data_IF_739524756856
#
_entry.id   IF_739524756856
#
_cell.length_a   1.000
_cell.length_b   1.000
_cell.length_c   1.000
_cell.angle_alpha   90.00
_cell.angle_beta   90.00
_cell.angle_gamma   90.00
#
_symmetry.space_group_name_H-M   'P 1'
#
loop_
_entity.id
_entity.type
_entity.pdbx_description
1 polymer ?
#
# COMPACT_ATOMS: atom_id res chain seq x y z
N UNK A 1 -31.96 51.26 -48.50
CA UNK A 1 -32.69 50.79 -46.89
C UNK A 1 -34.26 50.84 -47.44
N UNK A 2 -34.75 49.56 -46.63
CA UNK A 2 -35.92 48.96 -46.39
C UNK A 2 -36.04 47.54 -46.06
N UNK A 3 -35.87 47.14 -45.05
CA UNK A 3 -35.86 45.99 -44.18
C UNK A 3 -37.00 45.70 -44.17
N UNK A 4 -37.70 44.44 -44.63
CA UNK A 4 -38.77 43.68 -44.51
C UNK A 4 -39.09 43.29 -43.09
N UNK A 5 -39.80 43.32 -42.65
CA UNK A 5 -40.23 42.33 -41.04
C UNK A 5 -40.93 41.88 -41.05
N UNK A 6 -40.68 40.74 -40.78
CA UNK A 6 -41.32 39.35 -40.91
C UNK A 6 -41.81 39.12 -39.43
N UNK A 7 -43.85 39.09 -39.33
CA UNK A 7 -44.41 39.09 -38.35
C UNK A 7 -44.36 37.37 -37.84
N UNK A 8 -43.86 36.85 -36.94
CA UNK A 8 -44.37 35.83 -36.10
C UNK A 8 -45.10 34.81 -36.38
N UNK A 9 -45.61 33.51 -36.44
CA UNK A 9 -46.48 32.93 -35.93
C UNK A 9 -46.96 32.27 -34.97
N UNK A 10 -48.65 32.65 -35.57
CA UNK A 10 -49.05 32.11 -34.16
C UNK A 10 -48.95 30.89 -33.27
N UNK A 11 -48.67 30.63 -32.00
CA UNK A 11 -48.80 29.06 -31.67
C UNK A 11 -49.66 28.52 -31.47
N UNK A 12 -50.02 27.29 -32.07
CA UNK A 12 -50.97 26.44 -31.85
C UNK A 12 -50.96 25.52 -30.50
N UNK A 13 -52.29 26.16 -29.94
CA UNK A 13 -52.92 25.15 -28.89
C UNK A 13 -53.16 23.66 -28.44
N UNK A 14 -52.38 23.10 -27.86
CA UNK A 14 -52.51 21.73 -27.95
C UNK A 14 -53.67 21.49 -26.56
N UNK A 15 -54.36 20.54 -27.14
CA UNK A 15 -55.78 20.41 -25.92
C UNK A 15 -55.02 19.22 -24.41
N UNK A 16 -56.10 20.08 -23.41
CA UNK A 16 -55.70 18.91 -21.93
C UNK A 16 -55.64 17.38 -22.24
N UNK A 17 -54.90 17.17 -21.50
CA UNK A 17 -54.44 15.52 -21.34
C UNK A 17 -55.30 15.13 -19.95
N UNK A 18 -56.10 14.55 -19.02
CA UNK A 18 -56.86 13.98 -17.90
C UNK A 18 -56.01 13.63 -16.83
N UNK A 19 -55.71 14.53 -16.07
CA UNK A 19 -55.28 14.02 -14.06
C UNK A 19 -55.39 12.63 -14.10
N UNK A 20 -54.81 11.68 -14.49
CA UNK A 20 -55.35 10.56 -13.56
C UNK A 20 -53.97 10.08 -12.12
N UNK A 21 -54.49 10.30 -11.04
CA UNK A 21 -53.70 10.04 -10.30
C UNK A 21 -53.79 8.36 -9.53
N UNK A 22 -52.38 7.57 -10.14
CA UNK A 22 -52.83 6.29 -9.24
C UNK A 22 -51.36 6.33 -8.53
N UNK A 23 -51.99 6.38 -6.67
CA UNK A 23 -51.53 6.57 -5.83
C UNK A 23 -51.27 5.09 -5.63
N UNK A 24 -49.72 4.94 -5.90
CA UNK A 24 -49.16 3.42 -5.74
C UNK A 24 -47.94 3.87 -4.68
N UNK A 25 -48.72 3.42 -3.64
CA UNK A 25 -47.10 3.61 -2.23
C UNK A 25 -46.33 2.12 -2.67
N UNK A 26 -45.57 2.65 -3.21
CA UNK A 26 -44.27 1.64 -3.60
C UNK A 26 -43.96 1.69 -2.08
N UNK A 27 -43.78 0.50 -1.25
CA UNK A 27 -42.79 0.11 -0.24
C UNK A 27 -41.73 0.27 -0.57
N UNK A 28 -41.03 1.11 -0.38
CA UNK A 28 -39.25 0.43 -0.70
C UNK A 28 -38.53 -0.37 0.57
N UNK A 29 -38.43 -1.46 -0.43
CA UNK A 29 -37.44 -2.15 0.51
C UNK A 29 -36.54 -1.96 1.32
N UNK A 30 -36.58 -1.52 3.04
CA UNK A 30 -35.76 -1.47 3.77
C UNK A 30 -34.55 -1.88 3.57
N UNK A 31 -33.91 -0.56 3.60
CA UNK A 31 -32.25 -0.95 3.79
C UNK A 31 -31.94 -1.93 5.38
N UNK A 32 -31.60 -2.59 4.70
CA UNK A 32 -30.35 -3.87 5.86
C UNK A 32 -29.91 -2.79 5.94
N UNK A 33 -29.50 -2.55 7.48
CA UNK A 33 -28.29 -2.00 7.98
C UNK A 33 -27.18 -3.50 7.34
N UNK A 34 -26.11 -2.80 6.26
CA UNK A 34 -25.15 -3.50 6.71
C UNK A 34 -23.81 -3.74 7.92
N UNK A 35 -23.41 -5.05 7.83
CA UNK A 35 -22.97 -5.10 9.12
C UNK A 35 -21.88 -4.18 8.84
N UNK A 36 -21.65 -3.67 10.27
CA UNK A 36 -20.23 -2.57 10.17
C UNK A 36 -19.37 -3.71 10.66
N UNK A 37 -18.14 -3.74 9.74
CA UNK A 37 -16.97 -3.96 9.60
C UNK A 37 -16.32 -4.00 10.95
N UNK A 38 -16.33 -5.26 11.65
CA UNK A 38 -15.77 -5.33 13.02
C UNK A 38 -14.46 -3.98 13.03
N UNK A 39 -14.82 -3.24 13.88
CA UNK A 39 -13.57 -2.15 14.05
C UNK A 39 -12.84 -2.67 14.50
N UNK A 40 -11.15 -2.72 13.58
CA UNK A 40 -10.47 -3.41 14.62
C UNK A 40 -9.69 -2.58 15.11
N UNK A 41 -9.98 -2.83 16.95
CA UNK A 41 -9.12 -2.45 17.77
C UNK A 41 -7.98 -1.14 17.78
N UNK A 42 -8.17 -0.18 17.62
CA UNK A 42 -6.96 0.56 17.88
C UNK A 42 -5.95 -0.49 18.49
N UNK A 43 -5.09 -0.45 17.58
CA UNK A 43 -4.13 -1.25 18.16
C UNK A 43 -2.94 -0.26 19.16
N UNK A 44 -2.94 0.44 19.81
CA UNK A 44 -2.40 1.20 20.74
C UNK A 44 -2.42 0.28 21.93
N UNK A 45 -1.87 -1.02 21.66
CA UNK A 45 -0.71 -2.28 22.50
C UNK A 45 0.63 -2.00 22.32
N UNK A 46 1.41 -1.15 23.42
CA UNK A 46 2.57 -1.35 23.40
C UNK A 46 3.94 -2.59 23.43
N UNK A 47 3.68 -3.27 22.91
CA UNK A 47 4.49 -3.95 22.00
C UNK A 47 5.53 -3.80 21.86
N UNK A 48 6.39 -2.83 21.86
CA UNK A 48 7.47 -2.29 21.89
C UNK A 48 8.30 -1.70 22.83
N UNK A 49 7.50 -1.68 24.59
CA UNK A 49 7.83 -1.17 25.31
C UNK A 49 8.05 -2.15 26.48
N UNK A 50 7.24 -3.52 25.91
CA UNK A 50 7.30 -5.02 26.92
C UNK A 50 8.79 -5.37 26.71
N UNK A 51 9.58 -5.20 25.50
CA UNK A 51 11.02 -5.66 25.89
C UNK A 51 12.01 -5.33 25.90
N UNK A 52 12.19 -3.69 25.96
CA UNK A 52 13.06 -2.96 26.46
C UNK A 52 12.90 -1.79 27.35
N UNK A 53 13.50 -1.74 28.31
CA UNK A 53 13.46 -0.31 29.25
C UNK A 53 14.10 1.13 28.99
N UNK A 54 13.22 1.95 28.83
CA UNK A 54 13.83 3.14 28.40
C UNK A 54 14.77 4.05 28.45
N UNK A 55 16.17 4.36 27.90
CA UNK A 55 17.43 5.17 28.84
C UNK A 55 16.94 5.95 29.24
N UNK A 56 18.05 5.94 31.03
CA UNK A 56 17.91 6.86 31.46
C UNK A 56 19.03 8.17 31.17
N UNK A 57 18.73 8.74 31.13
CA UNK A 57 20.23 9.78 30.92
C UNK A 57 21.86 9.49 31.41
N UNK A 58 22.21 9.52 30.91
CA UNK A 58 23.29 9.51 31.46
C UNK A 58 25.00 10.57 31.75
N UNK A 59 25.69 10.52 32.52
CA UNK A 59 26.34 11.77 32.70
C UNK A 59 27.53 11.83 31.57
N UNK A 60 28.01 12.86 31.03
CA UNK A 60 29.02 13.33 30.00
C UNK A 60 30.17 12.74 30.45
N UNK A 61 31.03 12.12 29.80
CA UNK A 61 32.13 11.26 29.57
C UNK A 61 33.31 11.46 28.80
N UNK A 62 34.48 11.98 28.65
CA UNK A 62 35.09 12.57 27.85
C UNK A 62 35.90 11.27 26.56
N UNK A 63 35.52 11.85 25.49
CA UNK A 63 36.08 10.63 24.78
C UNK A 63 37.56 10.42 24.44
N UNK A 64 38.19 9.18 24.79
CA UNK A 64 39.78 9.14 23.60
C UNK A 64 39.68 8.60 22.32
N UNK A 65 40.49 8.77 21.53
CA UNK A 65 40.43 8.61 20.08
C UNK A 65 41.44 7.53 20.14
N UNK A 66 40.81 6.78 19.00
CA UNK A 66 41.65 5.44 18.41
C UNK A 66 41.32 5.66 16.58
N UNK A 67 43.06 5.44 15.72
CA UNK A 67 42.73 5.49 14.68
C UNK A 67 42.46 3.98 13.84
N UNK A 68 41.91 3.78 12.70
CA UNK A 68 41.64 2.66 12.69
C UNK A 68 42.40 2.38 10.49
N UNK A 69 43.06 1.37 10.79
CA UNK A 69 43.27 0.75 9.48
C UNK A 69 41.93 0.31 8.10
N UNK A 70 42.01 0.16 6.97
CA UNK A 70 41.59 0.01 5.86
C UNK A 70 41.18 -1.13 5.42
N UNK A 71 40.07 -1.84 5.44
CA UNK A 71 40.19 -3.49 4.69
C UNK A 71 39.49 -2.76 3.26
N UNK A 72 39.75 -3.50 2.08
CA UNK A 72 39.14 -4.00 0.93
C UNK A 72 38.43 -4.66 0.98
N UNK A 73 36.96 -4.69 0.68
CA UNK A 73 36.23 -5.83 0.16
C UNK A 73 35.48 -5.55 -1.37
N UNK A 74 35.59 -6.50 -1.91
CA UNK A 74 35.25 -6.75 -3.57
C UNK A 74 33.97 -7.83 -3.54
N UNK A 75 32.91 -7.58 -3.89
CA UNK A 75 31.47 -8.23 -4.03
C UNK A 75 31.34 -7.89 -5.69
N UNK A 76 30.79 -9.25 -6.04
CA UNK A 76 30.71 -9.84 -7.73
C UNK A 76 28.91 -9.61 -7.31
N UNK A 77 28.20 -9.38 -8.55
CA UNK A 77 26.84 -9.43 -8.55
C UNK A 77 26.23 -10.52 -9.53
N UNK A 78 25.22 -11.58 -8.84
CA UNK A 78 24.43 -12.39 -9.47
C UNK A 78 22.89 -11.83 -10.02
N UNK A 79 22.56 -12.45 -11.01
CA UNK A 79 21.13 -11.85 -11.68
C UNK A 79 19.99 -11.96 -11.06
N UNK A 80 18.87 -12.12 -10.75
CA UNK A 80 17.77 -11.99 -9.98
C UNK A 80 17.02 -13.13 -10.34
N UNK A 81 16.37 -13.79 -9.06
CA UNK A 81 15.41 -15.14 -9.20
C UNK A 81 14.36 -15.09 -8.62
N UNK A 82 13.48 -16.03 -9.25
CA UNK A 82 12.19 -16.02 -8.71
C UNK A 82 11.43 -15.65 -7.48
N UNK A 83 10.60 -15.52 -7.14
CA UNK A 83 9.61 -15.18 -6.07
C UNK A 83 10.20 -15.69 -4.63
N UNK A 84 11.38 -15.35 -4.31
CA UNK A 84 11.80 -15.79 -2.83
C UNK A 84 10.48 -15.99 -1.77
N UNK A 85 9.41 -16.10 -2.26
CA UNK A 85 8.38 -16.60 -0.50
C UNK A 85 8.21 -18.04 -0.74
N UNK A 86 9.18 -18.64 0.47
CA UNK A 86 9.03 -19.63 0.64
C UNK A 86 7.83 -20.57 0.93
N UNK A 87 6.74 -21.65 -0.12
CA UNK A 87 5.20 -21.32 0.26
C UNK A 87 4.30 -20.38 -0.04
N UNK A 88 4.79 -19.62 -0.89
CA UNK A 88 3.82 -18.67 -1.68
C UNK A 88 2.40 -19.79 -2.06
N UNK A 89 1.32 -19.46 -1.90
CA UNK A 89 0.59 -20.54 -2.15
C UNK A 89 -0.38 -19.60 -3.39
N UNK A 90 0.07 -18.85 -3.60
CA UNK A 90 -0.15 -17.79 -5.25
C UNK A 90 0.49 -18.73 -6.31
N UNK A 91 2.27 -18.85 -5.91
CA UNK A 91 2.91 -19.98 -7.05
C UNK A 91 2.37 -20.99 -6.92
N UNK A 92 2.04 -21.91 -5.68
CA UNK A 92 1.34 -23.08 -5.87
C UNK A 92 0.10 -23.17 -6.96
N UNK A 93 -0.80 -22.41 -6.42
CA UNK A 93 -2.39 -21.78 -6.90
C UNK A 93 -2.32 -21.49 -8.50
N UNK A 94 -0.77 -20.64 -9.11
CA UNK A 94 -1.20 -20.35 -10.19
C UNK A 94 -0.65 -21.73 -11.44
N UNK A 95 -0.39 -22.57 -11.40
CA UNK A 95 0.16 -24.09 -11.64
C UNK A 95 -1.38 -24.57 -11.67
N UNK A 96 -2.15 -24.87 -10.74
CA UNK A 96 -3.58 -25.51 -10.75
C UNK A 96 -5.33 -24.79 -11.04
N UNK A 97 -5.12 -25.35 -12.27
CA UNK A 97 -6.34 -25.26 -13.16
C UNK A 97 -6.96 -23.69 -13.47
N UNK A 98 -6.96 -23.43 -14.71
CA UNK A 98 -7.97 -22.97 -15.27
C UNK A 98 -9.24 -21.56 -15.28
N UNK A 99 -9.04 -20.64 -14.19
CA UNK A 99 -9.89 -19.52 -13.98
C UNK A 99 -9.51 -18.52 -15.62
N UNK A 100 -10.66 -18.59 -16.49
CA UNK A 100 -10.45 -17.77 -16.95
C UNK A 100 -10.75 -16.59 -17.00
N UNK A 101 -9.87 -15.52 -15.65
CA UNK A 101 -10.21 -14.38 -15.37
C UNK A 101 -9.05 -14.00 -16.43
N UNK A 102 -8.98 -13.17 -17.57
CA UNK A 102 -9.24 -13.04 -18.57
C UNK A 102 -8.99 -10.98 -17.59
N UNK A 103 -8.09 -11.12 -16.85
CA UNK A 103 -7.46 -9.68 -16.90
C UNK A 103 -6.78 -9.87 -17.88
N UNK A 104 -7.35 -8.71 -18.87
CA UNK A 104 -6.45 -8.60 -20.62
C UNK A 104 -5.08 -8.47 -20.20
N UNK A 105 -4.23 -9.19 -20.44
CA UNK A 105 -2.97 -9.27 -20.10
C UNK A 105 -2.20 -7.85 -19.98
N UNK A 106 -2.16 -7.46 -18.87
CA UNK A 106 -1.46 -5.99 -18.86
C UNK A 106 -0.70 -5.71 -19.61
N UNK A 107 -0.63 -4.78 -20.68
CA UNK A 107 0.21 -5.08 -21.95
C UNK A 107 1.73 -5.08 -21.39
N UNK A 108 2.23 -6.27 -21.61
CA UNK A 108 3.77 -6.30 -20.53
C UNK A 108 3.88 -5.03 -19.78
N UNK A 109 3.47 -4.88 -19.03
CA UNK A 109 3.39 -3.29 -18.14
C UNK A 109 5.26 -3.21 -17.88
N UNK A 110 5.81 -2.48 -18.65
CA UNK A 110 7.36 -1.81 -18.70
C UNK A 110 7.46 -1.68 -16.85
N UNK A 111 8.26 -2.82 -16.30
CA UNK A 111 8.56 -2.61 -15.06
C UNK A 111 9.26 -1.30 -15.20
N UNK A 112 9.71 -0.70 -14.13
CA UNK A 112 10.44 0.81 -13.80
C UNK A 112 12.09 -0.18 -13.58
N UNK A 113 13.25 0.29 -13.69
CA UNK A 113 14.61 0.28 -13.37
C UNK A 113 14.87 -0.34 -12.00
N UNK A 114 13.63 0.23 -10.81
CA UNK A 114 13.26 -0.10 -9.77
C UNK A 114 12.65 -1.81 -9.61
N UNK A 115 12.14 -2.19 -10.37
CA UNK A 115 11.14 -3.50 -10.64
C UNK A 115 9.71 -3.06 -10.19
N UNK A 116 9.27 -1.91 -10.28
CA UNK A 116 8.21 -1.75 -10.06
C UNK A 116 7.08 -1.52 -10.97
N UNK A 117 5.45 -2.14 -11.02
CA UNK A 117 5.19 -1.67 -12.44
C UNK A 117 4.82 -0.08 -12.61
N UNK A 118 5.21 0.33 -13.73
CA UNK A 118 5.20 1.56 -14.13
C UNK A 118 4.04 2.09 -14.40
N UNK A 119 3.76 3.12 -13.58
CA UNK A 119 2.14 4.11 -14.17
C UNK A 119 1.07 3.36 -13.15
N UNK A 120 1.05 2.51 -12.26
CA UNK A 120 0.12 1.54 -11.66
C UNK A 120 -1.12 2.35 -11.48
N UNK A 121 -2.29 2.44 -11.80
CA UNK A 121 -3.87 3.10 -11.45
C UNK A 121 -4.36 2.68 -10.79
N UNK A 122 -4.08 3.27 -9.14
CA UNK A 122 -4.00 2.64 -8.13
C UNK A 122 -5.51 2.93 -7.49
N UNK A 123 -6.13 3.94 -8.29
CA UNK A 123 -7.80 4.14 -7.82
C UNK A 123 -8.63 3.48 -8.85
N UNK A 124 -8.35 2.49 -9.73
CA UNK A 124 -8.65 1.99 -10.35
C UNK A 124 -8.77 0.40 -10.11
N UNK A 125 -7.15 0.05 -9.15
CA UNK A 125 -7.12 -1.36 -8.80
C UNK A 125 -7.76 -1.09 -7.35
N UNK A 126 -7.44 0.09 -6.66
CA UNK A 126 -8.61 0.21 -5.29
C UNK A 126 -9.87 -0.23 -5.57
N UNK A 127 -10.32 0.81 -6.64
CA UNK A 127 -11.76 0.52 -7.28
C UNK A 127 -12.43 -1.25 -7.37
N UNK A 128 -11.91 -1.82 -8.10
CA UNK A 128 -12.14 -3.33 -8.50
C UNK A 128 -12.17 -4.04 -7.24
N UNK A 129 -10.94 -3.78 -6.44
CA UNK A 129 -10.64 -4.58 -4.97
C UNK A 129 -12.08 -4.74 -4.41
N UNK A 130 -12.21 -3.36 -3.77
CA UNK A 130 -13.40 -3.09 -2.94
C UNK A 130 -14.98 -3.05 -4.00
N UNK A 131 -15.01 -2.91 -5.26
CA UNK A 131 -16.23 -4.14 -5.71
C UNK A 131 -16.00 -5.25 -5.36
N UNK A 132 -15.70 -6.46 -6.04
CA UNK A 132 -14.87 -7.58 -5.98
C UNK A 132 -15.41 -8.03 -4.42
N UNK A 133 -14.89 -7.51 -3.57
CA UNK A 133 -14.94 -7.70 -2.35
C UNK A 133 -16.76 -7.20 -1.32
N UNK A 134 -16.66 -6.30 -1.81
CA UNK A 134 -18.41 -5.91 -0.85
C UNK A 134 -19.40 -6.65 -1.96
N UNK A 135 -19.20 -7.30 -3.30
CA UNK A 135 -20.25 -8.55 -3.63
C UNK A 135 -19.72 -9.93 -3.34
N UNK A 136 -18.36 -9.89 -2.86
CA UNK A 136 -17.81 -11.33 -1.87
C UNK A 136 -18.84 -11.77 -0.80
N UNK A 137 -18.73 -10.48 -0.23
CA UNK A 137 -19.14 -10.67 1.23
C UNK A 137 -20.93 -10.46 0.99
N UNK A 138 -21.38 -9.92 -0.31
CA UNK A 138 -23.24 -9.82 -0.13
C UNK A 138 -23.42 -11.31 -1.00
N UNK A 139 -22.78 -12.50 -1.01
CA UNK A 139 -23.10 -14.10 -1.27
C UNK A 139 -22.37 -13.85 -2.46
N UNK A 140 -21.82 -13.25 -3.44
CA UNK A 140 -20.93 -13.69 -5.11
C UNK A 140 -19.79 -14.56 -4.52
N UNK A 141 -19.78 -16.01 -4.00
CA UNK A 141 -18.78 -16.68 -3.49
C UNK A 141 -18.04 -16.82 -4.70
N UNK A 142 -18.79 -17.12 -6.05
CA UNK A 142 -17.49 -17.14 -6.92
C UNK A 142 -16.77 -16.46 -7.44
N UNK A 143 -16.73 -14.63 -7.10
CA UNK A 143 -16.13 -14.00 -7.01
C UNK A 143 -14.91 -14.21 -6.36
N UNK A 144 -14.66 -15.02 -5.38
CA UNK A 144 -13.60 -14.99 -3.93
C UNK A 144 -12.40 -15.53 -4.79
N UNK A 145 -11.65 -16.70 -5.82
CA UNK A 145 -10.86 -16.61 -6.15
C UNK A 145 -10.42 -15.56 -7.20
N UNK A 146 -11.23 -14.50 -7.57
CA UNK A 146 -11.01 -13.47 -8.39
C UNK A 146 -10.09 -11.87 -7.87
N UNK A 147 -11.07 -12.15 -6.07
CA UNK A 147 -10.43 -11.27 -5.20
C UNK A 147 -9.56 -11.88 -4.85
N UNK A 148 -9.04 -12.84 -4.02
CA UNK A 148 -7.87 -13.26 -4.05
C UNK A 148 -6.83 -13.43 -4.85
N UNK A 149 -7.24 -13.89 -6.08
CA UNK A 149 -5.93 -13.24 -7.07
C UNK A 149 -5.72 -11.94 -7.33
N UNK A 150 -6.25 -11.04 -7.26
CA UNK A 150 -6.52 -9.46 -7.43
C UNK A 150 -5.58 -9.11 -6.10
N UNK A 151 -5.63 -9.37 -4.96
CA UNK A 151 -5.25 -8.97 -3.72
C UNK A 151 -3.38 -10.06 -3.65
N UNK A 152 -3.34 -10.83 -4.10
CA UNK A 152 -2.41 -11.60 -4.20
C UNK A 152 -0.97 -10.74 -5.13
N UNK A 153 -1.77 -10.16 -6.29
CA UNK A 153 -1.00 -9.31 -6.94
C UNK A 153 -0.40 -8.30 -6.51
N UNK A 154 -1.74 -7.22 -6.23
CA UNK A 154 -1.47 -6.02 -4.79
C UNK A 154 -0.45 -6.11 -4.04
N UNK A 155 -0.67 -7.65 -3.44
CA UNK A 155 0.18 -7.55 -2.35
C UNK A 155 1.95 -7.42 -2.62
N UNK A 156 1.80 -8.11 -3.59
CA UNK A 156 3.14 -8.62 -4.14
C UNK A 156 3.63 -6.92 -4.48
N UNK A 157 3.34 -6.35 -5.41
CA UNK A 157 3.29 -4.73 -5.79
C UNK A 157 3.69 -3.62 -4.53
N UNK A 158 2.54 -4.05 -3.52
CA UNK A 158 2.80 -2.98 -2.09
C UNK A 158 3.92 -3.74 -1.87
N UNK A 159 4.46 -4.55 -1.45
CA UNK A 159 5.65 -5.62 -0.57
C UNK A 159 6.64 -4.78 -1.35
N UNK A 160 7.08 -5.21 -2.91
CA UNK A 160 7.74 -4.80 -3.30
C UNK A 160 8.42 -2.54 -3.11
N UNK A 161 6.94 -2.32 -3.47
CA UNK A 161 7.03 -0.66 -3.00
C UNK A 161 7.70 -0.40 -1.78
N UNK A 162 7.31 -1.30 -0.56
CA UNK A 162 7.09 -0.45 0.70
C UNK A 162 8.49 -1.00 0.52
N UNK A 163 9.53 -2.06 0.48
CA UNK A 163 10.78 -2.30 0.25
C UNK A 163 11.40 -1.16 0.18
N UNK A 164 11.27 -0.75 -0.83
CA UNK A 164 12.12 0.23 -2.03
C UNK A 164 11.78 1.16 -0.86
N UNK A 165 10.75 1.57 -0.62
CA UNK A 165 10.61 3.09 0.19
C UNK A 165 10.87 3.59 1.27
N UNK A 166 10.95 2.54 1.94
CA UNK A 166 11.14 2.15 3.11
C UNK A 166 12.88 2.54 3.06
N UNK A 167 13.48 1.70 2.47
CA UNK A 167 15.01 1.66 2.20
C UNK A 167 15.57 2.91 2.30
N UNK A 168 14.82 3.65 0.93
CA UNK A 168 15.31 5.08 0.47
C UNK A 168 14.90 5.63 1.52
N UNK A 169 13.80 5.73 2.67
CA UNK A 169 13.72 6.98 3.77
C UNK A 169 14.38 6.14 5.04
N UNK A 170 15.25 5.88 5.03
CA UNK A 170 16.39 4.98 5.90
C UNK A 170 17.39 5.87 5.72
N UNK A 171 17.84 5.89 4.65
CA UNK A 171 19.32 6.70 4.30
C UNK A 171 19.06 8.07 5.08
N UNK A 172 18.40 8.60 5.31
CA UNK A 172 18.36 10.04 6.20
C UNK A 172 18.29 9.99 7.28
N UNK A 173 18.87 8.63 8.03
CA UNK A 173 18.43 8.57 9.91
C UNK A 173 19.88 8.85 9.82
N UNK A 174 21.13 9.35 9.33
CA UNK A 174 22.06 9.89 9.97
C UNK A 174 22.08 11.24 9.49
N UNK A 175 21.87 11.87 9.25
CA UNK A 175 21.39 13.44 8.88
C UNK A 175 20.36 14.02 9.81
N UNK A 176 19.22 13.33 10.16
CA UNK A 176 17.98 13.58 10.68
C UNK A 176 17.45 12.80 12.32
N UNK A 177 17.76 11.87 12.43
CA UNK A 177 18.00 10.93 13.71
C UNK A 177 19.55 11.01 14.95
N UNK A 178 19.00 11.51 15.86
CA UNK A 178 19.85 11.08 17.31
C UNK A 178 20.31 10.04 16.88
N UNK A 179 21.39 9.75 16.07
CA UNK A 179 22.35 8.31 15.59
C UNK A 179 23.01 7.98 17.13
N UNK A 180 23.62 8.64 17.52
CA UNK A 180 23.91 8.01 19.34
C UNK A 180 22.91 7.70 20.41
N UNK A 181 21.69 7.68 20.06
CA UNK A 181 20.43 6.54 20.35
C UNK A 181 20.52 5.48 19.85
N UNK A 182 20.81 5.12 18.49
CA UNK A 182 20.73 3.85 17.44
C UNK A 182 22.30 3.75 17.82
N UNK A 183 23.10 3.72 17.89
CA UNK A 183 24.41 3.27 18.60
C UNK A 183 24.10 2.60 20.01
N UNK A 184 23.26 3.46 20.44
CA UNK A 184 23.16 2.60 21.98
C UNK A 184 22.43 1.21 22.24
N UNK A 185 21.13 1.56 21.14
CA UNK A 185 20.38 0.86 21.08
C UNK A 185 20.95 -0.29 20.18
N UNK A 186 21.84 -0.36 19.31
CA UNK A 186 22.35 -1.52 18.56
C UNK A 186 23.59 -2.29 19.93
N UNK A 187 24.07 -1.67 20.27
CA UNK A 187 24.87 -1.98 21.72
C UNK A 187 24.13 -3.01 22.46
N UNK A 188 22.58 -2.52 23.11
CA UNK A 188 22.11 -3.11 23.79
C UNK A 188 21.44 -4.69 23.10
N UNK A 189 21.02 -4.33 21.57
CA UNK A 189 20.39 -5.69 21.28
C UNK A 189 21.54 -6.45 20.66
N UNK A 190 22.80 -6.47 20.84
CA UNK A 190 24.08 -7.19 20.49
C UNK A 190 24.09 -7.39 21.83
N UNK A 191 24.16 -7.23 23.22
CA UNK A 191 24.43 -7.92 24.32
C UNK A 191 23.24 -9.12 24.73
N UNK A 192 22.31 -8.91 24.23
CA UNK A 192 20.90 -9.67 24.05
C UNK A 192 21.00 -11.07 22.98
N UNK A 193 21.57 -11.23 22.25
CA UNK A 193 21.74 -12.24 21.03
C UNK A 193 20.98 -11.92 20.14
N UNK A 194 19.79 -11.05 20.73
CA UNK A 194 18.25 -11.52 19.77
C UNK A 194 18.36 -10.81 17.92
N UNK A 195 19.93 -10.17 17.56
CA UNK A 195 19.72 -9.67 16.36
C UNK A 195 21.07 -9.29 15.90
N UNK A 196 21.44 -10.13 15.25
CA UNK A 196 22.87 -10.59 14.68
C UNK A 196 23.11 -9.39 13.74
N UNK A 197 23.68 -8.33 13.57
CA UNK A 197 24.21 -7.80 12.27
C UNK A 197 23.31 -6.60 12.12
N UNK A 198 22.58 -6.40 12.85
CA UNK A 198 22.65 -4.92 12.82
C UNK A 198 22.84 -3.22 13.17
N UNK A 199 24.26 -3.96 13.69
CA UNK A 199 25.60 -2.76 13.48
C UNK A 199 26.00 -3.14 12.14
N UNK A 200 25.80 -4.25 11.40
CA UNK A 200 26.49 -4.03 9.87
C UNK A 200 25.32 -3.74 8.80
N UNK A 201 23.87 -4.38 9.49
CA UNK A 201 23.07 -3.31 8.46
C UNK A 201 23.33 -1.58 8.51
N UNK A 202 23.22 -1.52 9.76
CA UNK A 202 22.98 0.11 9.53
C UNK A 202 24.40 0.59 9.03
N UNK A 203 25.61 0.17 9.35
CA UNK A 203 26.95 0.25 8.59
C UNK A 203 26.60 0.14 7.11
N UNK A 204 25.61 -0.69 6.41
CA UNK A 204 25.50 -1.03 5.05
C UNK A 204 24.71 0.26 4.60
N UNK A 205 23.67 0.78 5.29
CA UNK A 205 22.66 1.64 5.04
C UNK A 205 23.62 3.12 5.13
N UNK A 206 24.35 3.18 6.25
CA UNK A 206 25.14 4.37 6.47
C UNK A 206 26.30 4.59 5.15
N UNK A 207 26.89 3.43 4.99
CA UNK A 207 27.59 3.35 3.36
C UNK A 207 27.35 3.56 2.72
N UNK A 208 25.84 3.37 1.77
CA UNK A 208 25.23 3.86 1.15
C UNK A 208 24.59 4.98 0.88
N UNK A 209 24.09 5.69 2.11
CA UNK A 209 23.69 6.78 2.66
C UNK A 209 24.86 8.18 1.79
N UNK A 210 26.40 7.70 2.52
CA UNK A 210 27.18 8.36 2.05
C UNK A 210 27.83 8.79 0.75
N UNK A 211 27.56 7.41 0.22
CA UNK A 211 27.91 7.23 -1.54
C UNK A 211 26.84 7.61 -2.38
N UNK A 212 25.54 7.91 -1.50
CA UNK A 212 23.66 8.42 -1.94
C UNK A 212 23.66 9.87 -1.96
N UNK A 213 24.27 10.41 -0.72
CA UNK A 213 25.09 11.77 -0.74
C UNK A 213 25.36 12.80 -2.18
N UNK A 214 26.02 11.29 -2.72
CA UNK A 214 25.98 11.85 -4.02
C UNK A 214 25.63 11.09 -5.30
N UNK A 215 25.24 9.44 -5.00
CA UNK A 215 24.18 9.60 -6.06
C UNK A 215 22.77 9.24 -5.94
N UNK A 216 21.76 9.59 -6.82
CA UNK A 216 21.01 9.91 -6.70
C UNK A 216 19.51 9.22 -5.96
N UNK A 217 17.98 9.03 -5.39
CA UNK A 217 17.50 8.49 -4.91
C UNK A 217 17.05 6.96 -5.71
N UNK A 218 17.39 7.29 -6.81
CA UNK A 218 17.30 6.00 -8.08
C UNK A 218 17.98 4.95 -7.10
N UNK A 219 19.15 4.84 -7.19
CA UNK A 219 20.29 4.19 -7.10
C UNK A 219 20.02 3.76 -5.41
N UNK A 220 19.71 4.20 -4.48
CA UNK A 220 19.01 3.49 -3.34
C UNK A 220 18.15 2.40 -3.68
N UNK A 221 17.27 2.85 -4.23
CA UNK A 221 16.15 2.08 -4.97
C UNK A 221 16.71 0.45 -5.43
N UNK A 222 17.49 1.01 -6.19
CA UNK A 222 17.90 0.15 -7.33
C UNK A 222 18.64 -1.34 -6.39
N UNK A 223 19.40 -0.65 -4.87
CA UNK A 223 19.84 -1.58 -4.10
C UNK A 223 19.34 -2.31 -3.24
N UNK A 224 17.93 -1.71 -3.24
CA UNK A 224 17.07 -1.81 -1.87
C UNK A 224 17.04 -3.36 -1.71
N UNK A 225 17.04 -4.15 -3.18
CA UNK A 225 16.75 -6.04 -3.01
C UNK A 225 17.92 -6.38 -2.29
N UNK A 226 19.31 -5.25 -2.94
CA UNK A 226 20.62 -6.32 -2.31
C UNK A 226 20.55 -6.03 -0.64
N UNK A 227 20.19 -4.93 -0.05
CA UNK A 227 19.53 -5.32 1.61
C UNK A 227 19.17 -5.88 1.99
N UNK A 228 17.92 -6.32 0.82
CA UNK A 228 16.68 -7.11 1.92
C UNK A 228 17.06 -8.60 1.79
N UNK A 229 17.79 -9.10 0.21
CA UNK A 229 18.21 -9.98 0.76
C UNK A 229 19.53 -10.30 1.71
N UNK A 230 20.67 -9.48 1.51
CA UNK A 230 21.65 -10.11 2.62
C UNK A 230 21.14 -10.12 4.26
N UNK A 231 20.31 -9.61 4.36
CA UNK A 231 19.84 -9.97 5.85
C UNK A 231 18.59 -10.53 5.86
N UNK A 232 17.48 -11.10 5.13
CA UNK A 232 16.64 -11.81 4.24
C UNK A 232 15.50 -11.27 5.42
N UNK A 233 14.26 -11.64 6.39
CA UNK A 233 13.74 -11.43 7.32
C UNK A 233 13.90 -10.75 8.11
N UNK A 234 15.03 -10.19 8.53
CA UNK A 234 15.69 -9.23 9.44
C UNK A 234 15.55 -8.03 9.03
N UNK A 235 16.00 -8.02 7.24
CA UNK A 235 15.39 -6.55 7.26
C UNK A 235 14.55 -5.76 7.96
N UNK A 236 13.29 -5.84 7.25
CA UNK A 236 12.27 -4.98 8.16
C UNK A 236 12.55 -4.61 9.15
N UNK A 237 12.41 -5.74 10.31
CA UNK A 237 12.75 -5.37 11.80
C UNK A 237 14.03 -4.31 11.96
N UNK A 238 14.76 -4.42 11.00
CA UNK A 238 16.21 -3.45 11.54
C UNK A 238 15.37 -1.90 11.11
N UNK A 239 14.79 -2.46 9.89
CA UNK A 239 14.41 -0.69 9.21
C UNK A 239 13.30 0.06 10.44
N UNK A 240 12.23 -0.93 11.18
CA UNK A 240 11.24 -0.53 11.41
C UNK A 240 12.13 -0.46 12.52
N UNK A 241 13.06 -1.00 13.71
CA UNK A 241 13.55 -0.09 14.44
C UNK A 241 14.43 1.42 14.46
N UNK A 242 15.15 1.39 13.04
CA UNK A 242 15.66 2.56 12.93
C UNK A 242 14.51 3.63 12.48
N UNK A 243 13.50 3.54 12.37
CA UNK A 243 12.28 4.33 12.06
C UNK A 243 11.40 4.84 13.32
N UNK A 244 11.47 3.59 14.48
CA UNK A 244 10.65 3.66 16.17
C UNK A 244 11.30 4.10 17.04
N UNK A 245 12.76 3.91 17.16
CA UNK A 245 13.14 3.95 18.39
C UNK A 245 14.31 5.18 18.45
N UNK A 246 14.76 5.80 17.36
CA UNK A 246 15.38 7.21 17.43
C UNK A 246 14.59 8.55 17.33
N UNK A 247 14.73 9.82 17.96
CA UNK A 247 14.18 10.66 17.84
C UNK A 247 14.47 11.36 16.77
N UNK A 248 13.39 11.44 15.87
CA UNK A 248 13.73 12.27 14.46
C UNK A 248 13.85 13.85 14.53
N UNK A 249 14.16 14.64 14.00
CA UNK A 249 13.79 15.65 13.60
C UNK A 249 12.82 15.72 12.81
N UNK A 250 12.26 17.25 13.40
CA UNK A 250 10.62 17.34 12.59
C UNK A 250 10.51 17.37 11.12
N UNK A 251 9.56 16.57 10.54
CA UNK A 251 9.17 16.35 9.29
C UNK A 251 9.76 15.65 8.61
N UNK A 252 10.68 14.88 9.11
CA UNK A 252 11.76 13.56 8.90
C UNK A 252 11.13 12.17 9.20
N UNK A 253 11.07 11.28 8.36
CA UNK A 253 11.10 9.92 8.83
C UNK A 253 10.13 9.99 9.92
N UNK A 254 10.61 8.48 11.02
CA UNK A 254 10.10 8.19 11.86
C UNK A 254 8.92 7.42 11.78
N UNK A 255 8.28 7.68 13.30
CA UNK A 255 6.77 6.79 13.72
C UNK A 255 5.80 5.60 12.38
N UNK A 256 5.68 6.74 11.38
CA UNK A 256 5.22 6.62 10.53
C UNK A 256 5.57 5.27 9.54
N UNK A 257 6.76 5.44 9.30
CA UNK A 257 7.36 4.31 8.42
C UNK A 257 7.92 3.66 9.07
N UNK A 258 7.57 3.31 10.69
CA UNK A 258 7.69 2.15 11.82
C UNK A 258 6.19 1.57 11.20
N UNK A 259 5.32 2.43 10.79
CA UNK A 259 4.03 1.49 10.90
C UNK A 259 3.80 1.03 9.77
N UNK A 260 4.26 1.97 8.34
CA UNK A 260 3.77 0.74 7.03
C UNK A 260 4.82 -0.58 7.00
N UNK A 261 6.06 -0.24 7.78
CA UNK A 261 7.10 -1.59 7.70
C UNK A 261 5.89 -2.83 9.02
N UNK A 262 5.16 -2.08 10.47
CA UNK A 262 5.02 -2.91 11.22
C UNK A 262 3.66 -3.66 9.98
N UNK A 263 3.19 -3.15 9.21
CA UNK A 263 1.87 -3.61 8.87
C UNK A 263 2.12 -4.54 7.25
N UNK A 264 3.61 -4.17 6.89
CA UNK A 264 4.36 -5.44 5.82
C UNK A 264 4.89 -6.59 6.59
N UNK A 265 5.61 -6.31 7.52
CA UNK A 265 5.84 -7.34 8.58
C UNK A 265 4.73 -8.47 8.83
N UNK A 266 3.44 -7.89 9.35
CA UNK A 266 2.84 -8.63 9.61
C UNK A 266 2.33 -9.65 8.96
N UNK A 267 2.21 -8.98 7.36
CA UNK A 267 1.98 -10.05 6.08
C UNK A 267 2.74 -10.74 5.84
N UNK A 268 4.18 -10.60 5.78
CA UNK A 268 5.28 -11.03 5.42
C UNK A 268 5.34 -12.53 6.35
N UNK A 269 5.06 -12.47 7.89
CA UNK A 269 4.73 -13.43 9.24
C UNK A 269 3.06 -14.07 8.82
N UNK A 270 2.74 -13.72 7.67
CA UNK A 270 1.15 -14.66 7.37
C UNK A 270 0.09 -14.14 8.63
N UNK A 271 0.69 -13.60 9.21
CA UNK A 271 -0.46 -12.40 10.33
C UNK A 271 -1.72 -12.26 10.18
N UNK A 272 -1.54 -10.87 8.38
CA UNK A 272 -2.61 -10.88 7.67
C UNK A 272 -2.52 -11.61 6.31
N UNK A 273 -4.21 -11.74 5.99
CA UNK A 273 -4.25 -12.37 4.68
C UNK A 273 -3.89 -11.85 3.28
N UNK A 274 -3.71 -11.75 2.29
CA UNK A 274 -3.40 -10.82 1.16
C UNK A 274 -4.44 -9.70 1.28
N UNK A 275 -5.97 -10.23 1.39
CA UNK A 275 -6.90 -9.04 1.45
C UNK A 275 -7.04 -8.04 2.05
N UNK A 276 -6.27 -8.94 3.36
CA UNK A 276 -5.98 -7.74 4.85
C UNK A 276 -5.11 -6.80 4.61
N UNK A 277 -3.89 -7.34 4.25
CA UNK A 277 -3.08 -6.58 4.04
C UNK A 277 -3.03 -5.43 2.84
N UNK A 278 -3.57 -5.51 1.69
CA UNK A 278 -4.26 -4.85 0.56
C UNK A 278 -4.79 -3.61 1.12
N UNK A 279 -5.87 -3.70 2.01
CA UNK A 279 -6.85 -2.94 2.53
C UNK A 279 -6.24 -2.18 3.77
N UNK A 280 -5.27 -2.57 4.13
CA UNK A 280 -4.45 -1.88 5.01
C UNK A 280 -3.34 -1.08 4.52
N UNK A 281 -3.03 -1.60 3.32
CA UNK A 281 -2.00 -0.93 2.45
C UNK A 281 -2.16 0.45 1.87
N UNK A 282 -3.44 0.43 1.35
CA UNK A 282 -3.75 1.25 0.39
C UNK A 282 -4.61 2.89 1.95
N UNK A 283 -4.24 2.67 2.46
CA UNK A 283 -4.79 3.70 3.66
C UNK A 283 -3.13 4.40 4.43
N UNK A 284 -2.03 3.42 4.29
CA UNK A 284 -0.81 3.49 4.64
C UNK A 284 -0.22 5.36 4.65
N UNK A 285 0.17 6.01 5.33
CA UNK A 285 0.31 7.25 4.67
C UNK A 285 1.82 7.28 5.47
N UNK A 286 2.50 8.34 5.22
CA UNK A 286 4.21 9.09 5.26
C UNK A 286 3.88 10.66 5.96
N UNK A 287 4.64 11.20 5.85
CA UNK A 287 4.92 12.92 6.04
C UNK A 287 4.22 13.91 5.50
N UNK A 288 2.51 13.44 5.41
CA UNK A 288 1.13 14.34 5.75
C UNK A 288 0.53 13.65 4.12
N UNK A 289 0.79 12.74 3.79
CA UNK A 289 0.30 12.25 2.09
C UNK A 289 0.94 10.19 2.38
N UNK A 290 0.00 9.95 1.53
CA UNK A 290 -0.10 8.67 1.18
C UNK A 290 1.12 7.98 0.81
N UNK A 291 1.51 6.58 1.49
CA UNK A 291 2.83 6.27 1.38
C UNK A 291 3.00 5.80 -0.14
N UNK A 292 2.40 5.90 -0.96
CA UNK A 292 2.72 5.62 -2.72
C UNK A 292 2.95 6.65 -3.25
N UNK A 293 3.46 7.77 -3.00
CA UNK A 293 3.85 9.27 -3.38
C UNK A 293 5.04 9.38 -3.99
N UNK A 294 5.64 8.15 -3.23
CA UNK A 294 7.34 8.61 -3.53
C UNK A 294 8.20 7.85 -4.88
N UNK A 295 6.91 7.10 -6.10
CA UNK A 295 7.58 6.74 -7.26
C UNK A 295 6.40 6.96 -7.81
N UNK A 296 6.30 6.93 -9.67
CA UNK A 296 5.44 7.00 -10.62
C UNK A 296 4.07 5.99 -10.59
N UNK A 297 3.93 5.68 -9.56
CA UNK A 297 2.60 5.29 -9.60
C UNK A 297 1.07 6.38 -9.34
N UNK A 298 0.43 5.77 -10.03
CA UNK A 298 -0.84 7.44 -10.52
C UNK A 298 -1.52 7.42 -9.19
N UNK A 299 -1.60 7.97 -8.11
CA UNK A 299 -2.17 8.16 -7.21
C UNK A 299 -4.00 8.92 -7.01
N UNK A 300 -4.09 9.82 -8.77
CA UNK A 300 -5.09 10.29 -9.02
C UNK A 300 -6.54 9.92 -8.62
N UNK A 301 -7.53 10.08 -8.33
CA UNK A 301 -9.04 9.62 -7.48
C UNK A 301 -8.41 8.52 -6.46
N UNK A 302 -7.79 7.84 -5.99
CA UNK A 302 -7.79 7.39 -4.67
C UNK A 302 -8.12 7.57 -3.89
N UNK A 303 -7.86 8.73 -3.21
CA UNK A 303 -8.70 9.06 -1.84
C UNK A 303 -10.02 9.31 -2.29
N UNK A 304 -10.18 9.36 -3.26
CA UNK A 304 -12.01 9.11 -3.30
C UNK A 304 -12.56 8.09 -3.45
N UNK A 305 -11.88 7.00 -3.69
CA UNK A 305 -11.89 5.82 -4.29
C UNK A 305 -12.55 5.31 -2.41
N UNK A 306 -11.18 5.65 -1.78
CA UNK A 306 -10.85 5.14 -0.20
C UNK A 306 -12.30 5.90 0.90
N UNK A 307 -12.34 6.93 0.21
CA UNK A 307 -13.73 7.47 1.26
C UNK A 307 -15.28 6.70 0.72
N UNK A 308 -14.87 6.81 -0.47
CA UNK A 308 -16.78 6.17 -1.07
C UNK A 308 -16.56 4.59 -0.64
N UNK A 309 -15.86 3.90 -0.63
CA UNK A 309 -15.72 2.52 -0.17
C UNK A 309 -16.31 2.45 1.38
N UNK A 310 -15.79 3.04 2.42
CA UNK A 310 -15.69 3.63 4.08
C UNK A 310 -17.47 3.96 4.23
N UNK A 311 -18.05 4.93 2.92
CA UNK A 311 -19.17 4.94 3.44
C UNK A 311 -20.08 4.33 2.00
N UNK A 312 -19.79 2.99 2.13
CA UNK A 312 -20.65 1.87 1.23
C UNK A 312 -21.24 2.50 -0.57
N UNK A 313 -20.33 3.66 -0.85
CA UNK A 313 -20.96 4.25 -2.18
C UNK A 313 -20.44 3.69 -3.09
N UNK A 314 -20.82 2.23 -3.10
CA UNK A 314 -19.96 0.93 -4.68
C UNK A 314 -19.91 1.44 -5.81
N UNK A 315 -21.90 1.92 -5.89
CA UNK A 315 -22.31 2.36 -7.18
C UNK A 315 -21.65 3.50 -7.94
N UNK A 316 -21.26 4.72 -6.79
CA UNK A 316 -20.53 5.69 -7.42
C UNK A 316 -19.06 5.09 -7.75
N UNK A 317 -18.60 4.32 -7.03
CA UNK A 317 -16.93 3.52 -7.59
C UNK A 317 -17.09 3.21 -8.92
N UNK A 318 -17.99 1.97 -8.67
CA UNK A 318 -18.41 1.10 -10.14
C UNK A 318 -18.52 2.36 -11.44
N UNK A 319 -19.14 3.54 -11.33
CA UNK A 319 -19.77 4.17 -12.23
C UNK A 319 -18.22 4.98 -12.54
N UNK A 320 -17.19 5.17 -12.04
CA UNK A 320 -16.24 6.72 -12.08
C UNK A 320 -14.81 5.70 -12.30
N UNK A 321 -14.29 4.70 -11.23
CA UNK A 321 -13.32 4.44 -11.03
C UNK A 321 -13.26 2.44 -11.39
N UNK A 322 -14.01 1.97 -11.57
CA UNK A 322 -13.61 0.71 -11.70
C UNK A 322 -13.05 0.58 -13.37
N UNK A 323 -11.97 -0.89 -13.79
CA UNK A 323 -12.18 -1.03 -14.77
C UNK A 323 -13.84 -1.67 -15.45
N UNK A 324 -14.17 -1.82 -16.86
CA UNK A 324 -15.25 -1.94 -17.62
C UNK A 324 -15.88 -3.20 -17.00
N UNK A 325 -15.09 -4.36 -16.97
CA UNK A 325 -15.38 -5.57 -16.26
C UNK A 325 -15.91 -5.45 -14.98
N UNK A 326 -15.24 -4.93 -14.34
CA UNK A 326 -15.63 -5.24 -12.76
C UNK A 326 -16.81 -4.07 -12.43
N UNK A 327 -17.06 -3.13 -13.26
CA UNK A 327 -18.15 -2.50 -13.29
C UNK A 327 -19.29 -3.08 -13.61
N UNK A 328 -19.12 -3.88 -14.82
CA UNK A 328 -20.16 -5.03 -15.20
C UNK A 328 -20.59 -5.81 -14.44
N UNK A 329 -19.48 -6.47 -14.10
CA UNK A 329 -20.09 -7.71 -12.70
C UNK A 329 -20.88 -7.04 -11.73
N UNK A 330 -20.46 -5.52 -11.36
CA UNK A 330 -21.23 -5.09 -9.91
C UNK A 330 -22.57 -4.67 -10.74
N UNK A 331 -22.60 -4.27 -11.94
CA UNK A 331 -24.28 -4.02 -12.20
C UNK A 331 -24.87 -5.32 -12.27
N UNK A 332 -24.53 -6.23 -13.51
CA UNK A 332 -24.99 -7.51 -12.90
C UNK A 332 -25.59 -8.02 -11.73
N UNK A 333 -24.59 -8.04 -10.72
CA UNK A 333 -24.80 -8.53 -9.49
C UNK A 333 -25.86 -7.74 -8.62
N UNK A 334 -26.05 -6.31 -9.20
CA UNK A 334 -27.20 -5.44 -8.42
C UNK A 334 -28.57 -5.51 -9.57
N UNK A 335 -28.51 -5.81 -10.66
CA UNK A 335 -29.53 -6.02 -11.36
C UNK A 335 -30.08 -7.12 -12.12
N UNK A 336 -29.60 -8.19 -11.29
CA UNK A 336 -30.18 -9.72 -11.74
C UNK A 336 -31.36 -10.00 -10.58
N UNK A 337 -31.74 -9.03 -9.97
CA UNK A 337 -33.28 -9.03 -9.26
C UNK A 337 -34.06 -8.78 -10.52
N UNK A 338 -34.17 -8.57 -11.75
CA UNK A 338 -35.30 -8.69 -12.35
C UNK A 338 -34.98 -9.39 -13.16
N UNK A 339 -35.45 -10.51 -14.03
CA UNK A 339 -35.90 -11.09 -14.98
C UNK A 339 -36.37 -12.56 -14.52
N UNK A 340 -37.48 -12.90 -14.27
CA UNK A 340 -39.06 -13.38 -13.70
C UNK A 340 -40.03 -13.16 -13.75
#
# INVERSE_FOLDING_TARGET
MTTKVRKPKSAKKTKDAPSGSVGGTYAMPMTMPMPVLPSYPSIGGNFIDAVLPKPKPKPKTKAKTKTKAKTKIDVTLTPPVACDIPDCSVCKQAGAKGANLSIRSYPKALRTDIGLLNELPLAMHAADFYLRMAMTVQGRGDLRAGLEYHANMLASEFCRYLKIATTGEARHVFGHANVSSLRYYGKHMKVKGNYPGFISFIRRLDMMTYTVARVGRGQVYRNADNIWEGYGKLAPLYLMFIFTRPSWNKGYGGEKWGLCLKVLMNYLRGRLTPIAFVDQAFSLEHNGSIVYDKTGWNLTGLKRVLTRAQTGSYKSIADNYASSDVAKMWYDHKGGGKKT
#
